data_IF_869557010807
#
_entry.id   IF_869557010807
#
_cell.length_a   1.000
_cell.length_b   1.000
_cell.length_c   1.000
_cell.angle_alpha   90.00
_cell.angle_beta   90.00
_cell.angle_gamma   90.00
#
_symmetry.space_group_name_H-M   'P 1'
#
loop_
_entity.id
_entity.type
_entity.pdbx_description
1 polymer ?
#
# COMPACT_ATOMS: atom_id res chain seq x y z
N UNK A 1 52.91 3.54 -28.41
CA UNK A 1 51.74 2.92 -28.22
C UNK A 1 50.65 3.48 -27.18
N UNK A 2 50.02 4.97 -27.61
CA UNK A 2 49.67 5.94 -27.05
C UNK A 2 47.85 5.53 -27.48
N UNK A 3 47.28 5.52 -26.18
CA UNK A 3 45.68 4.91 -25.82
C UNK A 3 45.10 5.63 -27.07
N UNK A 4 44.18 3.94 -27.07
CA UNK A 4 42.61 4.18 -27.56
C UNK A 4 41.68 5.28 -27.75
N UNK A 5 41.37 5.93 -28.74
CA UNK A 5 40.37 6.74 -29.52
C UNK A 5 39.08 6.53 -29.16
N UNK A 6 38.48 7.37 -27.77
CA UNK A 6 37.43 7.71 -27.68
C UNK A 6 36.40 8.18 -28.73
N UNK A 7 35.04 7.78 -29.54
CA UNK A 7 34.10 7.78 -30.45
C UNK A 7 33.05 7.34 -29.78
N UNK A 8 31.98 7.99 -29.58
CA UNK A 8 30.66 7.81 -28.42
C UNK A 8 29.42 7.08 -28.83
N UNK A 9 29.21 6.70 -28.30
CA UNK A 9 28.23 5.47 -28.78
C UNK A 9 26.57 6.46 -28.70
N UNK A 10 25.85 7.21 -29.72
CA UNK A 10 24.71 6.54 -30.23
C UNK A 10 23.80 7.12 -29.04
N UNK A 11 22.95 8.68 -29.06
CA UNK A 11 22.00 9.10 -28.32
C UNK A 11 21.19 8.09 -28.54
N UNK A 12 20.27 8.12 -27.29
CA UNK A 12 18.69 7.59 -26.65
C UNK A 12 18.25 7.96 -27.31
N UNK A 13 17.45 7.74 -28.39
CA UNK A 13 16.52 8.11 -29.29
C UNK A 13 15.12 8.54 -28.50
N UNK A 14 13.93 8.88 -28.34
CA UNK A 14 13.02 9.29 -27.31
C UNK A 14 12.55 8.03 -27.02
N UNK A 15 12.45 7.96 -25.60
CA UNK A 15 11.55 6.70 -25.01
C UNK A 15 10.24 7.17 -25.75
N UNK A 16 9.54 6.78 -25.83
CA UNK A 16 8.12 6.01 -25.93
C UNK A 16 7.71 6.44 -24.85
N UNK A 17 6.80 7.36 -23.85
CA UNK A 17 5.98 7.03 -22.82
C UNK A 17 5.29 5.54 -23.17
N UNK A 18 5.59 4.25 -22.59
CA UNK A 18 5.25 3.01 -22.20
C UNK A 18 3.66 3.68 -21.73
N UNK A 19 2.79 2.78 -21.66
CA UNK A 19 1.53 2.81 -20.73
C UNK A 19 2.20 2.81 -19.48
N UNK A 20 2.33 3.34 -18.85
CA UNK A 20 2.39 3.74 -17.04
C UNK A 20 1.56 4.72 -16.64
N UNK A 21 0.01 3.78 -16.28
CA UNK A 21 -0.81 4.12 -15.48
C UNK A 21 -2.28 3.44 -15.44
N UNK A 22 -2.03 2.17 -14.80
CA UNK A 22 -2.99 1.49 -14.63
C UNK A 22 -2.78 0.73 -13.37
N UNK A 23 -1.62 1.35 -12.17
CA UNK A 23 -1.70 0.52 -11.04
C UNK A 23 -1.45 2.22 -9.73
N UNK A 24 -2.35 2.85 -10.46
CA UNK A 24 -2.14 4.32 -9.08
C UNK A 24 -3.48 3.56 -7.99
N UNK A 25 -4.37 3.15 -8.84
CA UNK A 25 -5.49 2.95 -7.81
C UNK A 25 -5.48 1.87 -7.05
N UNK A 26 -5.15 0.61 -6.96
CA UNK A 26 -4.82 0.10 -6.04
C UNK A 26 -3.46 0.29 -4.59
N UNK A 27 -2.77 1.53 -5.19
CA UNK A 27 -2.13 1.73 -4.11
C UNK A 27 -2.92 3.21 -2.81
N UNK A 28 -3.88 3.84 -3.86
CA UNK A 28 -4.46 4.71 -2.97
C UNK A 28 -5.59 3.94 -2.16
N UNK A 29 -6.12 3.17 -2.57
CA UNK A 29 -6.95 2.48 -1.90
C UNK A 29 -6.50 1.32 -0.47
N UNK A 30 -5.08 1.56 -0.71
CA UNK A 30 -4.67 0.62 0.68
C UNK A 30 -3.91 1.98 1.93
N UNK A 31 -3.93 3.02 1.04
CA UNK A 31 -3.97 4.37 2.01
C UNK A 31 -4.62 4.85 2.52
N UNK A 32 -5.62 5.21 1.91
CA UNK A 32 -7.38 5.54 2.37
C UNK A 32 -7.70 4.19 3.65
N UNK A 33 -7.30 3.15 3.55
CA UNK A 33 -7.22 1.86 4.61
C UNK A 33 -7.19 2.01 5.84
N UNK A 34 -5.14 2.33 5.74
CA UNK A 34 -4.57 2.92 6.58
C UNK A 34 -4.72 4.16 7.77
N UNK A 35 -5.33 5.13 6.95
CA UNK A 35 -5.38 6.06 7.17
C UNK A 35 -6.89 5.66 8.10
N UNK A 36 -8.10 5.53 7.77
CA UNK A 36 -9.06 5.15 8.55
C UNK A 36 -9.01 4.11 9.72
N UNK A 37 -7.74 2.97 9.61
CA UNK A 37 -7.27 2.41 10.90
C UNK A 37 -6.87 3.49 12.12
N UNK A 38 -5.90 3.77 11.37
CA UNK A 38 -5.09 4.95 12.35
C UNK A 38 -6.37 6.43 13.38
N UNK A 39 -7.08 6.48 12.70
CA UNK A 39 -7.74 7.29 13.06
C UNK A 39 -8.77 6.57 13.79
N UNK A 40 -8.97 5.69 13.78
CA UNK A 40 -9.93 4.82 14.78
C UNK A 40 -8.75 3.99 15.89
N UNK A 41 -7.85 4.14 15.82
CA UNK A 41 -6.85 3.66 17.00
C UNK A 41 -6.16 4.78 18.09
N UNK A 42 -6.60 5.90 17.31
CA UNK A 42 -6.72 7.53 18.11
C UNK A 42 -7.76 7.03 19.16
N UNK A 43 -9.27 7.04 18.57
CA UNK A 43 -10.32 7.28 19.07
C UNK A 43 -10.42 6.04 20.22
N UNK A 44 -9.93 5.01 20.25
CA UNK A 44 -9.48 4.12 20.85
C UNK A 44 -8.14 4.27 22.70
N UNK A 45 -7.37 4.95 21.90
CA UNK A 45 -6.23 5.69 22.69
C UNK A 45 -7.07 6.71 24.03
N UNK A 46 -7.86 7.55 22.91
CA UNK A 46 -8.37 8.68 24.16
C UNK A 46 -9.25 7.72 25.01
N UNK A 47 -10.32 6.60 25.07
CA UNK A 47 -10.72 6.19 26.28
C UNK A 47 -9.85 5.79 27.45
N UNK A 48 -10.36 5.97 28.46
CA UNK A 48 -9.64 5.44 30.08
C UNK A 48 -9.27 3.88 29.71
N UNK A 49 -8.06 3.38 30.26
CA UNK A 49 -7.02 2.33 30.55
C UNK A 49 -7.80 1.23 30.24
N UNK A 50 -8.44 1.15 31.09
CA UNK A 50 -9.85 -0.06 31.71
C UNK A 50 -10.30 -0.83 30.01
N UNK A 51 -10.82 0.12 29.26
CA UNK A 51 -11.82 0.42 28.43
C UNK A 51 -11.03 -0.24 27.02
N UNK A 52 -9.48 -0.01 27.16
CA UNK A 52 -8.70 -0.15 25.80
C UNK A 52 -8.79 -1.58 25.52
N UNK A 53 -8.44 -2.26 26.16
CA UNK A 53 -8.46 -3.17 26.00
C UNK A 53 -9.31 -4.57 24.94
N UNK A 54 -10.80 -4.38 25.81
CA UNK A 54 -11.90 -4.48 24.97
C UNK A 54 -12.08 -3.66 23.68
N UNK A 55 -11.77 -2.69 23.60
CA UNK A 55 -12.09 -2.01 22.59
C UNK A 55 -11.01 -2.43 21.43
N UNK A 56 -9.83 -2.87 21.89
CA UNK A 56 -9.06 -3.13 21.02
C UNK A 56 -9.10 -4.64 20.31
N UNK A 57 -9.50 -5.33 21.57
CA UNK A 57 -10.29 -7.25 21.11
C UNK A 57 -10.95 -6.81 20.06
N UNK A 58 -12.41 -6.18 19.96
CA UNK A 58 -12.91 -5.75 19.60
C UNK A 58 -12.74 -5.59 17.85
N UNK A 59 -12.00 -4.38 17.92
CA UNK A 59 -11.53 -4.19 16.30
C UNK A 59 -10.44 -5.11 15.59
N UNK A 60 -10.04 -5.86 16.62
CA UNK A 60 -9.00 -6.84 15.86
C UNK A 60 -10.19 -8.01 15.87
N UNK A 61 -11.00 -8.44 15.82
CA UNK A 61 -12.21 -9.26 15.81
C UNK A 61 -12.73 -9.03 14.58
N UNK A 62 -13.05 -7.82 14.52
CA UNK A 62 -13.54 -7.24 13.14
C UNK A 62 -12.31 -6.98 11.65
N UNK A 63 -11.29 -6.90 11.70
CA UNK A 63 -10.00 -6.93 11.10
C UNK A 63 -9.78 -8.12 10.64
N UNK A 64 -9.92 -9.14 11.68
CA UNK A 64 -10.06 -10.83 11.30
C UNK A 64 -10.63 -11.29 10.64
N UNK A 65 -12.15 -10.55 10.79
CA UNK A 65 -13.58 -11.10 10.40
C UNK A 65 -13.33 -10.94 8.41
N UNK A 66 -12.69 -9.33 8.31
CA UNK A 66 -12.80 -8.72 7.02
C UNK A 66 -11.47 -9.24 6.08
N UNK A 67 -10.72 -9.73 7.08
CA UNK A 67 -9.32 -10.86 6.26
C UNK A 67 -10.01 -12.26 6.03
N UNK A 68 -10.45 -12.76 6.27
CA UNK A 68 -10.66 -14.38 6.38
C UNK A 68 -12.25 -14.06 5.30
N UNK A 69 -13.08 -13.43 5.49
CA UNK A 69 -14.53 -12.84 4.26
C UNK A 69 -13.18 -12.18 2.60
N UNK A 70 -12.26 -11.56 3.07
CA UNK A 70 -11.70 -10.80 1.82
C UNK A 70 -11.01 -11.82 1.07
N UNK A 71 -10.02 -12.74 1.52
CA UNK A 71 -9.67 -14.01 0.90
C UNK A 71 -10.46 -14.71 -0.13
N UNK A 72 -11.32 -15.30 0.01
CA UNK A 72 -12.37 -15.64 -0.47
C UNK A 72 -12.83 -14.85 -1.59
N UNK A 73 -12.81 -13.81 -1.90
CA UNK A 73 -13.11 -13.08 -3.31
C UNK A 73 -11.56 -12.81 -4.14
N UNK A 74 -10.97 -12.43 -3.74
CA UNK A 74 -9.67 -12.48 -4.59
C UNK A 74 -9.23 -13.89 -4.93
N UNK A 75 -9.35 -14.92 -4.62
CA UNK A 75 -9.16 -16.46 -5.04
C UNK A 75 -9.81 -17.06 -5.99
N UNK A 76 -10.92 -15.50 -6.56
CA UNK A 76 -12.01 -16.20 -7.87
C UNK A 76 -12.04 -15.80 -8.58
N UNK A 77 -11.23 -14.54 -8.97
CA UNK A 77 -10.61 -14.09 -10.26
C UNK A 77 -9.50 -14.34 -10.95
#
# INVERSE_FOLDING_TARGET
MSDDHADPHGLPGPAAPGPAATGLDAAEDGSDVAEELVSRLQLIEERPLGERATAFALLHDELRARLEGGDGAAARG
#
